data_IF_030899427034
#
_entry.id   IF_030899427034
#
_cell.length_a   1.000
_cell.length_b   1.000
_cell.length_c   1.000
_cell.angle_alpha   90.00
_cell.angle_beta   90.00
_cell.angle_gamma   90.00
#
_symmetry.space_group_name_H-M   'P 1'
#
loop_
_entity.id
_entity.type
_entity.pdbx_description
1 polymer ?
#
# COMPACT_ATOMS: atom_id res chain seq x y z
N UNK A 1 12.44 9.96 2.58
CA UNK A 1 10.99 9.18 3.40
C UNK A 1 11.55 8.19 4.50
N UNK A 2 11.49 7.91 5.73
CA UNK A 2 11.78 7.51 7.03
C UNK A 2 11.06 7.07 6.93
N UNK A 3 11.75 5.35 6.52
CA UNK A 3 10.40 4.21 6.66
C UNK A 3 10.86 2.87 7.95
N UNK A 4 9.99 2.68 8.57
CA UNK A 4 10.52 2.08 10.11
C UNK A 4 9.58 0.71 9.78
N UNK A 5 10.49 -0.10 10.28
CA UNK A 5 9.83 -1.77 10.28
C UNK A 5 9.68 -2.18 11.40
N UNK A 6 9.22 -3.38 11.61
CA UNK A 6 8.71 -3.43 13.16
C UNK A 6 9.27 -5.20 12.63
N UNK A 7 10.42 -5.75 13.49
CA UNK A 7 10.55 -7.10 13.08
C UNK A 7 11.05 -7.73 14.61
N UNK A 8 10.57 -9.02 14.97
CA UNK A 8 10.88 -9.33 16.31
C UNK A 8 10.35 -8.48 17.67
N UNK A 9 9.30 -8.12 17.72
CA UNK A 9 8.22 -7.20 18.32
C UNK A 9 9.25 -5.57 18.84
N UNK A 10 10.14 -5.53 17.46
CA UNK A 10 11.28 -3.92 17.69
C UNK A 10 11.31 -3.40 16.66
N UNK A 11 10.90 -2.34 16.66
CA UNK A 11 10.97 -1.19 15.44
C UNK A 11 12.25 -0.95 15.53
N UNK A 12 12.58 -1.19 13.77
CA UNK A 12 13.98 -0.29 13.41
C UNK A 12 14.00 0.50 12.52
N UNK A 13 15.28 1.20 11.76
CA UNK A 13 15.02 2.73 11.53
C UNK A 13 15.37 3.70 11.87
N UNK A 14 15.29 4.82 11.16
CA UNK A 14 14.93 4.96 10.04
C UNK A 14 15.38 4.21 8.74
N UNK A 15 14.66 3.62 7.89
CA UNK A 15 15.77 3.32 6.61
C UNK A 15 15.20 3.85 5.50
N UNK A 16 16.01 4.05 4.29
CA UNK A 16 15.04 4.27 3.09
C UNK A 16 14.45 3.36 2.13
N UNK A 17 13.69 3.38 1.30
CA UNK A 17 13.28 2.55 0.53
C UNK A 17 13.95 1.60 -0.54
N UNK A 18 15.21 2.13 -1.07
CA UNK A 18 16.77 1.37 -1.50
C UNK A 18 17.04 0.43 -0.53
N UNK A 19 17.50 1.04 0.92
CA UNK A 19 17.79 -0.29 1.99
C UNK A 19 17.22 -1.22 2.06
N UNK A 20 15.88 -0.53 2.56
CA UNK A 20 15.01 -2.13 2.68
C UNK A 20 14.97 -2.69 1.21
N UNK A 21 14.90 -2.56 -0.22
CA UNK A 21 15.12 -3.02 -1.54
C UNK A 21 16.10 -3.76 -1.35
N UNK A 22 17.25 -3.46 -0.97
CA UNK A 22 18.55 -4.21 -0.74
C UNK A 22 18.50 -5.32 0.28
N UNK A 23 17.88 -4.94 1.62
CA UNK A 23 17.60 -5.84 2.27
C UNK A 23 16.65 -6.97 2.38
N UNK A 24 15.55 -6.28 1.59
CA UNK A 24 14.54 -7.53 0.92
C UNK A 24 14.90 -8.54 -0.24
N UNK A 25 15.44 -8.07 -1.01
CA UNK A 25 16.80 -8.95 -2.13
C UNK A 25 17.46 -9.71 -1.56
N UNK A 26 18.18 -9.24 -0.46
CA UNK A 26 18.83 -10.30 0.06
C UNK A 26 18.31 -10.98 1.53
N UNK A 27 16.98 -11.28 1.53
CA UNK A 27 16.00 -12.05 1.85
C UNK A 27 16.45 -11.97 3.69
N UNK A 28 16.72 -10.43 3.93
CA UNK A 28 16.93 -10.01 5.60
C UNK A 28 15.93 -9.74 6.29
N UNK A 29 14.68 -9.56 5.26
CA UNK A 29 13.69 -8.90 5.59
C UNK A 29 12.13 -9.90 5.34
N UNK A 30 11.19 -10.28 5.73
CA UNK A 30 10.09 -11.40 5.42
C UNK A 30 9.27 -10.31 5.04
N UNK A 31 8.36 -11.21 4.03
CA UNK A 31 7.34 -10.67 3.39
C UNK A 31 6.01 -10.10 4.26
N UNK A 32 6.04 -10.49 5.63
CA UNK A 32 4.86 -10.06 6.25
C UNK A 32 5.50 -9.15 7.53
N UNK A 33 6.89 -8.54 6.87
CA UNK A 33 7.46 -7.64 7.99
C UNK A 33 6.55 -6.49 7.58
N UNK A 34 5.65 -5.70 8.78
CA UNK A 34 5.09 -4.74 8.94
C UNK A 34 6.21 -3.34 8.75
N UNK A 35 6.04 -2.24 7.77
CA UNK A 35 6.13 -1.09 7.34
C UNK A 35 5.27 -0.37 7.90
N UNK A 36 5.97 1.16 8.96
CA UNK A 36 4.95 2.38 8.38
C UNK A 36 6.09 3.59 8.92
N UNK A 37 5.47 5.10 8.31
CA UNK A 37 6.17 5.61 7.82
C UNK A 37 5.26 7.36 7.96
N UNK A 38 6.34 8.28 8.30
CA UNK A 38 5.34 9.46 8.80
C UNK A 38 4.31 9.51 7.61
N UNK A 39 2.73 10.11 7.81
CA UNK A 39 1.76 10.34 6.93
C UNK A 39 1.17 9.16 6.87
N UNK A 40 1.68 7.84 7.52
CA UNK A 40 0.72 6.52 7.38
C UNK A 40 -0.28 6.17 8.37
N UNK A 41 -1.50 5.74 8.06
CA UNK A 41 -2.67 5.92 9.24
C UNK A 41 -2.49 4.44 10.12
N UNK A 42 -1.67 3.49 9.32
CA UNK A 42 -1.74 2.45 9.78
C UNK A 42 -0.21 1.42 9.43
N UNK A 43 -0.03 0.53 10.31
CA UNK A 43 1.45 -0.12 9.51
C UNK A 43 0.90 -1.11 8.07
N UNK A 44 1.47 -1.32 7.54
CA UNK A 44 0.94 -1.86 5.88
C UNK A 44 2.18 -2.91 5.98
N UNK A 45 1.94 -4.08 5.09
CA UNK A 45 3.41 -4.95 5.42
C UNK A 45 3.94 -4.95 4.04
N UNK A 46 5.58 -4.91 3.81
CA UNK A 46 6.30 -4.38 3.54
C UNK A 46 6.68 -5.16 1.80
N UNK A 47 5.81 -6.67 1.55
CA UNK A 47 5.72 -6.79 0.38
C UNK A 47 4.82 -6.09 -0.51
N UNK A 48 3.62 -5.14 -0.01
CA UNK A 48 2.84 -4.22 -0.59
C UNK A 48 4.22 -3.32 -0.91
N UNK A 49 4.84 -2.82 -0.54
CA UNK A 49 5.72 -1.63 -0.54
C UNK A 49 6.78 -1.98 -1.77
N UNK A 50 6.77 -3.17 -2.23
CA UNK A 50 7.51 -3.43 -3.45
C UNK A 50 6.43 -4.52 -4.64
N UNK A 51 5.62 -4.78 -4.49
CA UNK A 51 4.57 -5.14 -5.20
C UNK A 51 4.07 -4.06 -5.76
N UNK A 52 3.81 -3.16 -5.31
CA UNK A 52 3.48 -1.88 -5.74
C UNK A 52 3.80 -0.89 -7.36
N UNK A 53 4.95 -1.77 -7.85
CA UNK A 53 6.04 -1.21 -8.79
C UNK A 53 5.01 -1.52 -9.75
N UNK A 54 4.17 -2.38 -9.69
CA UNK A 54 3.33 -3.31 -10.62
C UNK A 54 1.70 -2.21 -10.51
N UNK A 55 0.91 -2.37 -11.50
CA UNK A 55 -0.56 -1.33 -10.94
C UNK A 55 -0.62 -0.16 -10.61
N UNK A 56 0.32 0.73 -11.41
CA UNK A 56 -0.58 2.08 -11.33
C UNK A 56 -1.78 1.54 -12.24
N UNK A 57 -3.05 0.81 -11.18
CA UNK A 57 -4.56 0.98 -12.02
C UNK A 57 -4.88 2.31 -11.21
N UNK A 58 -5.18 3.48 -12.49
CA UNK A 58 -5.89 4.07 -12.31
C UNK A 58 -7.43 3.65 -11.86
N UNK A 59 -7.88 3.46 -10.64
CA UNK A 59 -9.14 3.64 -10.34
C UNK A 59 -9.85 5.17 -10.70
N UNK A 60 -9.77 5.34 -11.70
CA UNK A 60 -10.58 6.36 -12.67
C UNK A 60 -11.89 4.77 -13.30
N UNK A 61 -11.99 3.90 -12.59
CA UNK A 61 -13.62 3.48 -12.88
C UNK A 61 -14.86 4.32 -13.14
N UNK A 62 -14.52 5.48 -14.19
CA UNK A 62 -16.02 5.41 -14.38
C UNK A 62 -17.30 4.72 -13.98
N UNK A 63 -18.15 4.90 -13.18
CA UNK A 63 -19.12 3.87 -12.60
C UNK A 63 -19.90 5.53 -11.83
N UNK A 64 -20.22 6.25 -12.15
CA UNK A 64 -21.16 7.10 -12.08
C UNK A 64 -22.15 7.61 -12.64
N UNK A 65 -22.38 6.95 -14.02
CA UNK A 65 -23.22 6.97 -15.11
C UNK A 65 -24.17 5.72 -14.95
N UNK A 66 -24.50 5.55 -13.73
CA UNK A 66 -25.91 4.17 -13.59
C UNK A 66 -26.46 4.73 -12.09
N UNK A 67 -27.34 6.34 -12.07
CA UNK A 67 -27.92 6.49 -11.19
C UNK A 67 -28.86 6.83 -12.07
N UNK A 68 -30.33 6.76 -12.38
CA UNK A 68 -31.60 7.47 -12.81
C UNK A 68 -31.80 6.79 -14.01
N UNK A 69 -32.09 4.91 -14.13
CA UNK A 69 -32.76 4.83 -14.84
C UNK A 69 -34.21 4.83 -14.16
N UNK A 70 -35.39 5.33 -14.92
CA UNK A 70 -36.79 5.53 -14.95
C UNK A 70 -37.59 5.78 -13.38
N UNK A 71 -38.29 7.11 -14.12
CA UNK A 71 -39.49 7.60 -13.15
C UNK A 71 -40.57 7.06 -13.84
N UNK A 72 -41.59 6.32 -13.59
CA UNK A 72 -42.73 6.10 -13.41
C UNK A 72 -43.86 6.57 -14.59
N UNK A 73 -44.72 5.92 -15.31
CA UNK A 73 -45.78 7.14 -16.19
C UNK A 73 -47.04 7.25 -15.25
N UNK A 74 -47.24 8.25 -15.52
CA UNK A 74 -48.71 8.92 -15.75
C UNK A 74 -49.07 10.09 -16.45
N UNK A 75 -49.93 10.41 -17.48
CA UNK A 75 -51.00 10.01 -17.81
C UNK A 75 -51.47 10.68 -19.27
#
# INVERSE_FOLDING_TARGET
MDIYIYMQGQRRGPYEKAQLEEMWNGGQIPADTLYWHEGMPQSAVIADLFANTTIARPLSLDAGNAESMRFPAAS
#
